data_IF_489531634933
#
_entry.id   IF_489531634933
#
_cell.length_a   1.000
_cell.length_b   1.000
_cell.length_c   1.000
_cell.angle_alpha   90.00
_cell.angle_beta   90.00
_cell.angle_gamma   90.00
#
_symmetry.space_group_name_H-M   'P 1'
#
loop_
_entity.id
_entity.type
_entity.pdbx_description
1 polymer ?
#
# COMPACT_ATOMS: atom_id res chain seq x y z
N UNK A 1 13.09 -5.35 -10.15
CA UNK A 1 12.03 -5.50 -8.65
C UNK A 1 11.32 -6.32 -8.70
N UNK A 2 10.68 -7.64 -8.99
CA UNK A 2 10.38 -8.56 -8.87
C UNK A 2 10.97 -9.80 -7.98
N UNK A 3 11.99 -10.12 -9.21
CA UNK A 3 13.22 -10.71 -8.57
C UNK A 3 13.95 -10.35 -7.05
N UNK A 4 13.98 -9.11 -6.93
CA UNK A 4 14.53 -8.79 -5.67
C UNK A 4 13.67 -8.77 -4.37
N UNK A 5 11.90 -8.72 -4.66
CA UNK A 5 11.38 -8.76 -3.91
C UNK A 5 10.80 -9.84 -3.33
N UNK A 6 11.19 -11.32 -4.28
CA UNK A 6 11.15 -12.79 -4.18
C UNK A 6 12.44 -12.96 -2.77
N UNK A 7 13.50 -12.55 -3.47
CA UNK A 7 14.59 -12.91 -2.40
C UNK A 7 14.73 -12.37 -1.38
N UNK A 8 14.05 -10.79 -0.81
CA UNK A 8 13.87 -10.30 0.64
C UNK A 8 13.29 -10.73 1.33
N UNK A 9 11.86 -11.69 0.55
CA UNK A 9 10.57 -12.50 1.21
C UNK A 9 11.14 -13.21 1.67
N UNK A 10 11.95 -14.39 0.90
CA UNK A 10 12.89 -15.49 1.20
C UNK A 10 13.49 -15.09 2.55
N UNK A 11 15.03 -14.19 2.44
CA UNK A 11 15.50 -13.62 3.20
C UNK A 11 14.58 -13.48 4.39
N UNK A 12 13.43 -12.54 4.36
CA UNK A 12 12.83 -12.71 5.47
C UNK A 12 12.39 -13.51 6.45
N UNK A 13 11.83 -15.13 5.71
CA UNK A 13 11.16 -15.88 6.40
C UNK A 13 12.34 -16.75 7.17
N UNK A 14 13.61 -17.08 6.38
CA UNK A 14 14.81 -17.89 6.95
C UNK A 14 15.09 -17.23 8.61
N UNK A 15 15.61 -15.32 8.07
CA UNK A 15 16.12 -14.66 9.48
C UNK A 15 14.76 -14.76 10.64
N UNK A 16 13.48 -14.53 10.22
CA UNK A 16 12.35 -14.31 11.27
C UNK A 16 12.88 -16.15 11.93
N UNK A 17 12.75 -17.08 11.12
CA UNK A 17 13.00 -18.96 11.71
C UNK A 17 14.01 -18.90 12.60
N UNK A 18 15.13 -18.20 11.85
CA UNK A 18 16.52 -18.14 13.06
C UNK A 18 16.68 -17.12 14.09
N UNK A 19 16.08 -15.52 14.31
CA UNK A 19 16.21 -15.27 15.69
C UNK A 19 14.50 -15.22 15.98
N UNK A 20 13.13 -15.67 15.56
CA UNK A 20 12.09 -15.42 16.76
C UNK A 20 13.10 -16.64 17.69
N UNK A 21 13.14 -17.92 16.86
CA UNK A 21 13.26 -19.11 18.16
C UNK A 21 14.68 -19.46 17.89
N UNK A 22 15.61 -18.78 17.58
CA UNK A 22 16.83 -19.12 18.63
C UNK A 22 17.81 -20.55 17.97
N UNK A 23 17.57 -20.84 16.74
CA UNK A 23 17.62 -22.15 15.85
C UNK A 23 19.45 -21.90 15.20
N UNK A 24 19.59 -23.04 15.14
CA UNK A 24 21.30 -23.03 14.20
C UNK A 24 22.23 -21.97 15.05
N UNK A 25 22.68 -21.93 16.47
CA UNK A 25 23.16 -20.81 17.16
C UNK A 25 22.57 -19.20 17.57
N UNK A 26 21.71 -18.86 16.60
CA UNK A 26 21.28 -17.18 17.15
C UNK A 26 20.36 -17.38 18.25
N UNK A 27 20.53 -16.17 18.47
CA UNK A 27 20.07 -16.17 19.89
C UNK A 27 18.90 -16.13 19.70
N UNK A 28 17.56 -16.29 20.80
CA UNK A 28 16.27 -16.41 20.50
C UNK A 28 16.15 -14.75 21.09
N UNK A 29 15.41 -14.26 20.10
CA UNK A 29 15.32 -12.92 20.38
C UNK A 29 13.11 -12.74 20.58
N UNK A 30 12.51 -13.53 20.06
CA UNK A 30 11.10 -13.30 19.90
C UNK A 30 10.89 -12.20 19.22
N UNK A 31 10.23 -11.42 19.37
CA UNK A 31 9.54 -9.92 18.73
C UNK A 31 10.70 -9.48 17.64
N UNK A 32 11.74 -9.10 18.71
CA UNK A 32 13.03 -8.68 18.70
C UNK A 32 13.49 -8.90 17.42
N UNK A 33 13.40 -10.09 17.19
CA UNK A 33 14.02 -11.44 15.78
C UNK A 33 13.02 -11.04 14.69
N UNK A 34 11.96 -11.06 14.75
CA UNK A 34 11.35 -10.37 14.01
C UNK A 34 11.57 -8.94 13.22
N UNK A 35 11.50 -8.17 14.42
CA UNK A 35 11.68 -6.60 13.66
C UNK A 35 13.06 -6.56 13.10
N UNK A 36 14.32 -7.20 13.68
CA UNK A 36 16.01 -7.59 12.80
C UNK A 36 15.67 -8.02 11.58
N UNK A 37 15.15 -9.28 11.37
CA UNK A 37 15.01 -9.51 10.08
C UNK A 37 14.43 -9.17 8.98
N UNK A 38 13.02 -8.35 9.35
CA UNK A 38 12.57 -7.29 8.66
C UNK A 38 13.91 -6.24 8.10
N UNK A 39 14.41 -5.68 8.86
CA UNK A 39 15.18 -4.52 8.43
C UNK A 39 16.42 -5.45 7.86
N UNK A 40 17.00 -6.43 7.93
CA UNK A 40 17.80 -6.67 7.12
C UNK A 40 17.46 -7.76 5.54
N UNK A 41 16.13 -8.31 5.41
CA UNK A 41 15.63 -8.04 4.37
C UNK A 41 15.17 -6.80 3.38
N UNK A 42 14.96 -6.43 3.64
CA UNK A 42 14.95 -4.40 3.39
C UNK A 42 16.45 -4.07 2.86
N UNK A 43 17.07 -4.09 3.53
CA UNK A 43 18.71 -3.64 3.21
C UNK A 43 19.18 -4.71 2.00
N UNK A 44 18.75 -6.00 1.92
CA UNK A 44 19.24 -7.24 1.08
C UNK A 44 19.02 -6.39 -0.44
N UNK A 45 17.45 -6.15 -0.35
CA UNK A 45 16.71 -5.49 -1.47
C UNK A 45 17.35 -4.55 -2.31
N UNK A 46 17.41 -3.74 -1.09
CA UNK A 46 18.13 -2.41 -1.44
C UNK A 46 19.22 -2.52 -1.93
N UNK A 47 19.91 -3.18 -1.12
CA UNK A 47 21.42 -3.66 -1.73
C UNK A 47 21.67 -4.29 -3.79
N UNK A 48 20.39 -5.03 -3.81
CA UNK A 48 20.43 -5.72 -4.55
C UNK A 48 19.81 -4.82 -6.34
N UNK A 49 18.85 -4.22 -5.88
CA UNK A 49 18.46 -3.24 -6.26
C UNK A 49 19.25 -2.14 -7.22
N UNK A 50 20.21 -1.54 -6.20
CA UNK A 50 20.84 -0.41 -6.62
C UNK A 50 22.43 -1.26 -7.25
N UNK A 51 22.71 -2.12 -6.68
CA UNK A 51 23.81 -3.07 -7.93
C UNK A 51 23.40 -2.90 -9.23
N UNK A 52 22.02 -3.76 -9.30
CA UNK A 52 21.15 -4.22 -10.90
C UNK A 52 21.06 -2.73 -10.94
N UNK A 53 20.95 -1.51 -10.33
CA UNK A 53 20.67 0.11 -11.39
C UNK A 53 22.25 0.15 -11.80
N UNK A 54 23.20 0.04 -10.71
CA UNK A 54 24.45 0.92 -11.48
C UNK A 54 25.23 -0.07 -12.26
N UNK A 55 25.15 -1.82 -12.40
CA UNK A 55 25.48 -2.57 -13.16
C UNK A 55 25.31 -2.45 -14.70
N UNK A 56 23.67 -1.71 -14.78
CA UNK A 56 22.97 -1.47 -16.40
C UNK A 56 22.72 -0.24 -16.73
N UNK A 57 23.97 0.79 -16.55
CA UNK A 57 23.50 2.09 -16.67
C UNK A 57 23.37 2.66 -17.65
N UNK A 58 23.29 1.01 -19.07
CA UNK A 58 22.91 1.79 -20.47
C UNK A 58 21.47 1.86 -20.52
N UNK A 59 20.64 1.18 -19.72
CA UNK A 59 19.08 1.18 -19.34
C UNK A 59 18.80 1.87 -18.26
N UNK A 60 19.76 2.51 -17.46
CA UNK A 60 18.88 3.08 -16.39
C UNK A 60 20.16 4.96 -16.72
N UNK A 61 19.13 5.57 -17.71
CA UNK A 61 20.28 6.79 -18.22
C UNK A 61 20.29 7.90 -16.75
N UNK A 62 19.39 7.78 -16.01
CA UNK A 62 19.16 8.47 -14.56
C UNK A 62 20.44 8.07 -14.15
N UNK A 63 21.20 7.34 -14.03
CA UNK A 63 21.91 6.57 -12.69
C UNK A 63 23.23 6.98 -13.82
N UNK A 64 23.43 7.77 -14.80
CA UNK A 64 24.84 8.05 -15.08
C UNK A 64 25.15 9.53 -15.01
N UNK A 65 26.12 9.67 -14.40
CA UNK A 65 27.28 11.17 -13.69
C UNK A 65 26.11 11.15 -12.18
N UNK A 66 25.07 10.39 -11.50
CA UNK A 66 24.43 10.18 -10.74
C UNK A 66 25.50 11.36 -9.09
N UNK A 67 26.62 10.48 -9.30
CA UNK A 67 27.38 11.36 -8.02
C UNK A 67 28.53 12.03 -8.66
N UNK A 68 28.62 13.40 -10.02
CA UNK A 68 29.27 13.65 -10.25
C UNK A 68 29.20 15.58 -9.68
N UNK A 69 27.74 15.36 -9.25
CA UNK A 69 28.11 16.62 -8.15
C UNK A 69 26.67 16.31 -7.35
N UNK A 70 26.93 16.78 -5.97
CA UNK A 70 25.83 16.28 -4.85
C UNK A 70 25.13 17.96 -4.85
N UNK A 71 25.23 19.20 -5.70
CA UNK A 71 24.25 20.58 -5.59
C UNK A 71 22.99 20.18 -6.30
N UNK A 72 22.05 20.15 -5.96
CA UNK A 72 21.01 20.22 -6.47
C UNK A 72 20.18 21.52 -6.83
N UNK A 73 19.89 21.68 -7.91
CA UNK A 73 19.22 23.14 -8.05
C UNK A 73 18.07 23.57 -7.46
N UNK A 74 18.35 24.86 -6.64
CA UNK A 74 17.34 25.29 -6.72
C UNK A 74 15.96 25.56 -6.64
N UNK A 75 15.95 25.63 -8.06
CA UNK A 75 14.64 25.40 -9.03
C UNK A 75 13.57 24.33 -8.79
N UNK A 76 15.06 23.32 -8.91
CA UNK A 76 14.34 22.18 -8.13
C UNK A 76 13.94 21.17 -7.44
N UNK A 77 14.23 21.69 -6.19
CA UNK A 77 14.17 21.67 -5.02
C UNK A 77 12.81 22.35 -5.02
N UNK A 78 12.66 23.96 -4.99
CA UNK A 78 10.91 24.34 -4.86
C UNK A 78 10.13 23.74 -6.00
N UNK A 79 10.66 23.01 -7.39
CA UNK A 79 9.48 22.57 -7.90
C UNK A 79 8.55 21.06 -7.29
N UNK A 80 10.08 20.35 -6.80
CA UNK A 80 9.51 19.17 -6.02
C UNK A 80 9.21 19.35 -4.66
N UNK A 81 9.13 20.69 -3.83
CA UNK A 81 8.51 20.79 -2.58
C UNK A 81 7.41 21.07 -2.96
N UNK A 82 6.61 22.20 -3.92
CA UNK A 82 5.62 22.83 -4.04
C UNK A 82 4.81 21.97 -4.39
N UNK A 83 4.97 20.35 -5.63
CA UNK A 83 4.13 19.46 -5.73
C UNK A 83 4.36 18.17 -4.93
N UNK A 84 4.92 18.06 -4.15
CA UNK A 84 5.61 16.84 -2.63
C UNK A 84 4.54 17.15 -1.96
N UNK A 85 4.82 18.69 -1.18
CA UNK A 85 4.12 18.96 -0.09
C UNK A 85 2.38 19.11 -0.06
N UNK A 86 1.59 18.81 -0.89
CA UNK A 86 -0.01 18.52 -0.65
C UNK A 86 0.23 17.01 -0.45
N UNK A 87 0.93 15.92 -1.51
CA UNK A 87 1.06 14.78 -1.11
C UNK A 87 1.38 14.35 -0.18
N UNK A 88 2.27 14.96 1.29
CA UNK A 88 2.73 15.02 2.40
C UNK A 88 1.43 14.96 2.89
N UNK A 89 1.23 16.19 3.01
CA UNK A 89 0.08 16.39 3.94
C UNK A 89 -1.28 15.78 4.16
N UNK A 90 -1.41 14.98 2.40
CA UNK A 90 -2.13 13.93 1.83
C UNK A 90 -2.16 12.43 3.00
N UNK A 91 -1.05 11.91 3.03
CA UNK A 91 -0.49 10.92 3.84
C UNK A 91 -0.57 11.09 5.04
N UNK A 92 -0.26 12.07 5.66
CA UNK A 92 -0.39 12.85 6.97
C UNK A 92 -1.80 12.88 7.66
N UNK A 93 -2.60 13.30 6.88
CA UNK A 93 -4.00 13.87 7.55
C UNK A 93 -4.42 12.21 7.15
N UNK A 94 -4.72 11.17 6.15
CA UNK A 94 -4.88 9.97 6.12
C UNK A 94 -4.13 8.87 7.07
N UNK A 95 -3.11 9.65 8.04
CA UNK A 95 -2.35 8.34 9.14
C UNK A 95 -3.23 9.25 10.14
N UNK A 96 -3.49 10.34 10.26
CA UNK A 96 -4.24 10.95 11.47
C UNK A 96 -5.68 10.54 11.47
N UNK A 97 -6.17 10.20 10.26
CA UNK A 97 -7.86 9.97 10.43
C UNK A 97 -7.82 8.38 10.95
N UNK A 98 -6.71 7.31 10.21
CA UNK A 98 -6.84 6.34 10.76
C UNK A 98 -6.43 5.75 12.26
N UNK A 99 -5.78 6.99 12.56
CA UNK A 99 -5.28 7.14 14.46
C UNK A 99 -6.33 7.17 14.94
N UNK A 100 -6.93 8.38 14.64
CA UNK A 100 -8.20 9.07 15.21
C UNK A 100 -9.60 7.99 15.28
N UNK A 101 -9.96 7.53 14.16
CA UNK A 101 -11.22 6.17 13.85
C UNK A 101 -10.35 5.11 14.84
N UNK A 102 -9.06 4.85 14.65
CA UNK A 102 -8.86 3.51 16.02
C UNK A 102 -9.26 4.00 17.57
N UNK A 103 -8.98 5.53 17.66
CA UNK A 103 -8.85 5.96 19.29
C UNK A 103 -10.88 6.06 19.14
N UNK A 104 -11.46 6.17 18.53
CA UNK A 104 -13.13 6.28 18.61
C UNK A 104 -13.14 4.39 18.79
N UNK A 105 -12.92 3.88 18.13
CA UNK A 105 -13.44 2.44 18.36
C UNK A 105 -12.90 1.83 19.68
N UNK A 106 -11.76 2.17 19.81
CA UNK A 106 -11.07 2.17 21.16
C UNK A 106 -12.16 2.40 22.52
N UNK A 107 -12.67 3.38 22.50
CA UNK A 107 -14.08 3.98 23.39
C UNK A 107 -14.39 3.35 23.93
N UNK A 108 -15.22 2.29 22.57
CA UNK A 108 -16.34 1.47 22.51
C UNK A 108 -16.84 0.01 22.98
N UNK A 109 -14.88 -0.09 23.70
CA UNK A 109 -14.92 -1.23 24.26
C UNK A 109 -14.00 -2.35 23.33
N UNK A 110 -13.62 -3.46 24.25
CA UNK A 110 -12.60 -4.36 23.60
C UNK A 110 -12.82 -5.44 22.36
N UNK A 111 -14.29 -5.64 22.87
CA UNK A 111 -14.61 -6.53 21.46
C UNK A 111 -14.59 -6.15 20.27
N UNK A 112 -15.09 -4.36 19.97
CA UNK A 112 -15.01 -3.78 19.24
C UNK A 112 -13.72 -4.06 18.38
N UNK A 113 -12.47 -3.33 19.09
CA UNK A 113 -10.98 -3.46 19.23
C UNK A 113 -10.64 -4.66 18.33
N UNK A 114 -11.26 -6.43 19.19
CA UNK A 114 -10.92 -7.11 18.91
C UNK A 114 -11.15 -7.77 17.55
N UNK A 115 -12.75 -7.48 17.12
CA UNK A 115 -13.58 -7.35 15.84
C UNK A 115 -12.82 -6.41 14.60
N UNK A 116 -12.49 -5.40 15.01
CA UNK A 116 -11.93 -4.86 14.03
C UNK A 116 -10.58 -5.25 13.65
N UNK A 117 -9.41 -5.84 14.73
CA UNK A 117 -8.07 -6.12 14.55
C UNK A 117 -8.35 -7.31 13.41
N UNK A 118 -9.33 -8.48 13.98
CA UNK A 118 -9.60 -9.33 12.84
C UNK A 118 -9.93 -8.66 11.15
N UNK A 119 -10.91 -8.14 11.39
CA UNK A 119 -11.46 -7.69 9.97
C UNK A 119 -10.37 -7.16 9.55
N UNK A 120 -9.83 -6.67 10.19
CA UNK A 120 -8.21 -5.87 9.25
C UNK A 120 -7.08 -6.94 8.49
N UNK A 121 -7.26 -7.85 9.66
CA UNK A 121 -6.15 -9.25 9.35
C UNK A 121 -7.15 -9.11 7.44
N UNK A 122 -7.89 -9.35 7.63
CA UNK A 122 -8.46 -10.12 6.21
C UNK A 122 -8.24 -9.60 5.32
N UNK A 123 -9.02 -8.13 5.64
CA UNK A 123 -8.86 -6.27 4.84
C UNK A 123 -7.45 -6.25 4.29
N UNK A 124 -6.51 -6.65 4.75
CA UNK A 124 -5.06 -6.06 4.67
C UNK A 124 -4.36 -7.18 3.48
N UNK A 125 -5.11 -8.46 3.11
CA UNK A 125 -4.57 -9.67 2.64
C UNK A 125 -5.59 -9.06 1.32
N UNK A 126 -6.57 -8.53 0.64
CA UNK A 126 -7.29 -8.40 -0.19
C UNK A 126 -7.12 -7.12 -0.84
N UNK A 127 -7.16 -6.20 0.30
CA UNK A 127 -6.59 -4.98 0.09
C UNK A 127 -5.24 -4.69 -0.67
N UNK A 128 -4.48 -5.56 -1.03
CA UNK A 128 -3.16 -5.61 -1.88
C UNK A 128 -3.28 -5.56 -3.06
N UNK A 129 -4.68 -6.55 -3.53
CA UNK A 129 -5.10 -6.55 -4.90
C UNK A 129 -5.23 -5.28 -5.29
N UNK A 130 -6.13 -4.57 -4.58
CA UNK A 130 -6.60 -2.92 -5.47
C UNK A 130 -5.42 -2.16 -5.52
N UNK A 131 -4.48 -2.05 -4.56
CA UNK A 131 -3.55 -1.40 -4.59
C UNK A 131 -2.56 -1.50 -5.90
N UNK A 132 -2.21 -2.98 -5.94
CA UNK A 132 -1.56 -2.97 -7.18
C UNK A 132 -2.15 -2.75 -8.22
N UNK A 133 -3.62 -3.33 -8.25
CA UNK A 133 -4.09 -2.32 -9.49
C UNK A 133 -4.10 -0.69 -9.43
N UNK A 134 -4.15 -0.14 -8.76
CA UNK A 134 -4.19 1.17 -8.49
C UNK A 134 -2.69 1.70 -8.64
N UNK A 135 -1.76 1.14 -8.59
CA UNK A 135 0.03 1.38 -8.91
C UNK A 135 0.09 1.25 -10.49
N UNK A 136 -0.08 0.19 -10.81
CA UNK A 136 -0.94 -0.48 -12.10
C UNK A 136 -0.99 0.84 -13.23
N UNK A 137 -2.26 1.35 -12.86
CA UNK A 137 -2.89 2.64 -13.36
C UNK A 137 -1.96 3.81 -13.70
N UNK A 138 -1.36 4.04 -12.24
CA UNK A 138 -0.36 4.95 -12.31
C UNK A 138 0.41 4.86 -13.34
N UNK A 139 1.41 3.86 -13.29
CA UNK A 139 2.47 3.48 -14.09
C UNK A 139 2.07 3.32 -15.57
N UNK A 140 1.19 3.01 -16.10
CA UNK A 140 0.57 2.54 -17.53
C UNK A 140 0.38 3.86 -17.54
N UNK A 141 -0.66 4.83 -17.39
CA UNK A 141 -1.34 6.12 -17.92
C UNK A 141 -0.08 7.01 -17.58
N UNK A 142 0.76 7.15 -16.45
CA UNK A 142 1.97 7.97 -16.53
C UNK A 142 2.69 7.59 -17.71
N UNK A 143 3.15 7.08 -18.10
CA UNK A 143 4.07 6.31 -19.27
C UNK A 143 3.18 7.29 -20.88
N UNK A 144 1.90 7.02 -20.70
CA UNK A 144 1.48 7.46 -21.80
C UNK A 144 1.38 9.22 -22.03
N UNK A 145 0.69 9.39 -20.82
CA UNK A 145 0.97 11.23 -20.58
C UNK A 145 2.51 11.56 -20.72
N UNK A 146 3.10 10.89 -20.21
CA UNK A 146 4.96 11.23 -20.66
C UNK A 146 5.25 10.89 -22.02
N UNK A 147 4.97 10.52 -22.51
CA UNK A 147 4.71 10.28 -24.11
C UNK A 147 3.62 11.27 -25.02
N UNK A 148 3.17 11.50 -24.04
CA UNK A 148 2.62 12.90 -24.89
C UNK A 148 0.84 12.49 -25.83
N UNK A 149 0.90 10.74 -25.47
CA UNK A 149 -0.41 9.82 -26.16
C UNK A 149 -1.66 10.34 -25.57
N UNK A 150 -2.18 11.48 -25.48
CA UNK A 150 -3.16 11.57 -24.51
C UNK A 150 -4.29 11.16 -25.11
N UNK A 151 -4.92 10.45 -25.88
CA UNK A 151 -6.30 10.04 -26.35
C UNK A 151 -5.75 8.78 -26.08
N UNK A 152 -5.22 8.07 -26.04
CA UNK A 152 -4.44 6.27 -25.79
C UNK A 152 -4.53 6.37 -24.65
N UNK A 153 -3.83 7.45 -23.48
CA UNK A 153 -3.94 7.45 -22.21
C UNK A 153 -5.72 7.09 -21.41
N UNK A 154 -6.09 7.92 -21.95
CA UNK A 154 -7.54 7.98 -21.56
C UNK A 154 -8.27 6.96 -22.00
N UNK A 155 -8.26 6.36 -23.25
CA UNK A 155 -8.92 5.13 -23.46
C UNK A 155 -8.68 3.95 -22.92
N UNK A 156 -7.44 3.82 -22.07
CA UNK A 156 -6.34 2.85 -21.56
C UNK A 156 -6.54 3.24 -20.12
N UNK A 157 -6.54 4.07 -19.57
CA UNK A 157 -7.31 4.99 -18.32
C UNK A 157 -8.74 4.25 -18.16
N UNK A 158 -9.28 4.45 -18.67
CA UNK A 158 -11.01 4.17 -18.98
C UNK A 158 -11.38 2.60 -18.11
N UNK A 159 -10.55 1.35 -19.13
CA UNK A 159 -10.65 0.20 -19.44
C UNK A 159 -9.77 -0.59 -17.84
N UNK A 160 -8.48 0.22 -17.40
CA UNK A 160 -7.60 -0.16 -16.40
C UNK A 160 -8.95 0.01 -15.22
N UNK A 161 -9.39 1.05 -15.42
CA UNK A 161 -10.36 1.38 -13.87
C UNK A 161 -11.47 -0.01 -14.15
N UNK A 162 -12.65 -0.14 -15.34
CA UNK A 162 -13.12 -0.69 -15.45
C UNK A 162 -13.06 -2.08 -15.04
N UNK A 163 -11.83 -2.56 -15.50
CA UNK A 163 -11.36 -4.07 -14.95
C UNK A 163 -10.80 -4.02 -13.49
N UNK A 164 -10.45 -2.80 -12.80
CA UNK A 164 -10.17 -3.01 -11.86
C UNK A 164 -11.23 -2.77 -10.87
N UNK A 165 -12.69 -2.38 -10.88
CA UNK A 165 -14.12 -2.27 -10.37
C UNK A 165 -13.91 -3.81 -10.68
N UNK A 166 -14.00 -4.67 -12.15
CA UNK A 166 -14.89 -6.19 -12.03
C UNK A 166 -13.54 -6.61 -11.27
N UNK A 167 -12.33 -6.72 -10.93
CA UNK A 167 -11.59 -7.49 -9.89
C UNK A 167 -11.73 -7.38 -8.47
N UNK A 168 -12.10 -6.12 -8.06
CA UNK A 168 -12.41 -5.50 -7.12
C UNK A 168 -13.99 -6.58 -6.59
N UNK A 169 -15.06 -6.75 -7.50
CA UNK A 169 -16.14 -6.92 -7.41
C UNK A 169 -16.16 -8.44 -6.93
N UNK A 170 -15.40 -9.12 -7.99
CA UNK A 170 -14.92 -10.56 -7.71
C UNK A 170 -14.66 -11.05 -6.21
N UNK A 171 -13.21 -9.94 -5.96
CA UNK A 171 -13.10 -10.30 -4.73
C UNK A 171 -13.84 -10.09 -3.58
N UNK A 172 -14.96 -9.05 -3.37
CA UNK A 172 -15.82 -8.61 -3.08
C UNK A 172 -16.72 -9.93 -2.39
N UNK A 173 -17.28 -10.65 -3.76
CA UNK A 173 -18.07 -12.14 -3.13
C UNK A 173 -17.00 -12.63 -2.58
N UNK A 174 -16.35 -12.69 -2.56
CA UNK A 174 -14.89 -13.97 -1.88
C UNK A 174 -15.07 -13.22 -0.63
N UNK A 175 -14.92 -12.61 -0.37
CA UNK A 175 -14.98 -11.51 1.39
C UNK A 175 -16.24 -11.80 1.62
N UNK A 176 -17.31 -11.87 1.05
CA UNK A 176 -18.89 -11.90 1.69
C UNK A 176 -18.73 -13.72 1.69
N UNK A 177 -18.45 -14.50 1.43
CA UNK A 177 -18.27 -16.21 1.74
C UNK A 177 -16.93 -16.25 2.99
N UNK A 178 -16.30 -15.42 2.74
CA UNK A 178 -15.22 -15.74 3.90
C UNK A 178 -15.81 -14.73 5.36
N UNK A 179 -16.56 -14.09 4.89
CA UNK A 179 -17.39 -13.28 6.30
C UNK A 179 -17.35 -13.49 7.66
N UNK A 180 -18.29 -15.22 7.42
CA UNK A 180 -18.72 -15.56 8.72
C UNK A 180 -17.85 -16.43 9.05
N UNK A 181 -16.76 -17.61 7.86
CA UNK A 181 -16.01 -18.15 8.12
C UNK A 181 -14.25 -17.94 8.75
N UNK A 182 -14.10 -16.79 8.78
CA UNK A 182 -12.78 -16.02 8.89
C UNK A 182 -13.13 -15.64 10.51
N UNK A 183 -13.80 -15.22 11.10
CA UNK A 183 -13.65 -14.70 12.60
C UNK A 183 -13.53 -15.92 13.49
N UNK A 184 -14.28 -17.39 12.73
CA UNK A 184 -14.39 -18.28 13.76
C UNK A 184 -12.98 -19.29 13.82
N UNK A 185 -12.02 -18.53 12.98
CA UNK A 185 -10.41 -19.59 13.15
C UNK A 185 -9.88 -18.55 14.18
N UNK A 186 -10.23 -17.38 14.97
CA UNK A 186 -10.05 -16.86 16.12
C UNK A 186 -10.32 -17.08 17.55
N UNK A 187 -10.11 -17.75 18.79
CA UNK A 187 -9.94 -17.75 19.60
C UNK A 187 -10.92 -16.99 20.45
N UNK A 188 -11.98 -16.47 20.62
CA UNK A 188 -12.33 -15.03 20.89
C UNK A 188 -13.82 -14.78 21.39
N UNK A 189 -14.37 -14.44 22.06
CA UNK A 189 -15.60 -14.12 22.27
C UNK A 189 -16.99 -14.23 21.08
N UNK A 190 -17.98 -14.90 21.11
CA UNK A 190 -19.11 -14.68 19.97
C UNK A 190 -19.30 -12.83 19.76
N UNK A 191 -18.99 -12.21 20.61
CA UNK A 191 -19.61 -10.39 20.36
C UNK A 191 -18.56 -10.15 19.11
N UNK A 192 -17.45 -10.14 19.80
CA UNK A 192 -16.23 -9.71 18.39
C UNK A 192 -16.29 -10.38 17.23
N UNK A 193 -16.70 -12.09 17.36
CA UNK A 193 -16.49 -12.89 16.01
C UNK A 193 -17.84 -11.86 15.37
N UNK A 194 -19.08 -11.63 16.08
CA UNK A 194 -20.04 -10.87 15.41
C UNK A 194 -19.69 -9.53 14.66
N UNK A 195 -19.09 -8.67 15.33
CA UNK A 195 -18.66 -7.88 14.86
C UNK A 195 -17.48 -7.81 14.14
N UNK A 196 -16.94 -8.64 13.71
CA UNK A 196 -16.20 -8.88 12.90
C UNK A 196 -16.62 -9.13 11.78
N UNK A 197 -17.27 -9.65 11.53
CA UNK A 197 -18.35 -10.58 10.28
C UNK A 197 -18.89 -9.61 9.71
N UNK A 198 -19.73 -8.32 10.42
CA UNK A 198 -20.03 -7.60 10.02
C UNK A 198 -19.41 -6.32 9.62
N UNK A 199 -17.94 -6.15 10.23
CA UNK A 199 -16.95 -5.61 9.67
C UNK A 199 -16.31 -5.49 8.29
N UNK A 200 -16.23 -6.86 7.88
CA UNK A 200 -15.59 -7.60 7.08
C UNK A 200 -17.17 -6.85 5.79
N UNK A 201 -18.23 -7.70 6.19
CA UNK A 201 -19.21 -7.53 4.93
C UNK A 201 -19.45 -6.22 4.53
N UNK A 202 -19.36 -5.01 5.25
CA UNK A 202 -19.30 -3.71 5.39
C UNK A 202 -18.14 -3.42 4.44
N UNK A 203 -16.86 -3.94 4.73
CA UNK A 203 -15.67 -3.61 3.77
C UNK A 203 -15.91 -4.13 2.58
N UNK A 204 -16.08 -5.30 2.26
CA UNK A 204 -16.94 -6.00 0.79
C UNK A 204 -17.57 -5.48 0.26
N UNK A 205 -18.81 -4.60 0.45
CA UNK A 205 -19.57 -4.05 0.19
C UNK A 205 -19.04 -2.61 -0.68
N UNK A 206 -18.66 -2.02 0.06
CA UNK A 206 -17.71 -0.64 -0.67
C UNK A 206 -16.52 -1.37 -1.12
N UNK A 207 -15.96 -2.38 -1.31
CA UNK A 207 -15.08 -2.74 -1.82
C UNK A 207 -14.55 -2.22 -3.32
N UNK A 208 -16.33 -2.15 -4.51
CA UNK A 208 -15.80 -2.13 -5.73
C UNK A 208 -15.92 -0.41 -5.76
N UNK A 209 -16.34 0.07 -4.96
CA UNK A 209 -16.56 1.44 -4.74
C UNK A 209 -15.14 2.32 -4.79
N UNK A 210 -14.37 1.62 -3.33
CA UNK A 210 -12.94 2.00 -3.26
C UNK A 210 -12.16 1.98 -3.97
N UNK A 211 -12.54 0.83 -5.13
CA UNK A 211 -11.59 0.02 -6.29
C UNK A 211 -11.14 1.44 -7.17
N UNK A 212 -12.44 2.03 -7.76
CA UNK A 212 -12.96 2.91 -8.72
C UNK A 212 -12.48 4.29 -8.19
N UNK A 213 -12.22 4.65 -6.68
CA UNK A 213 -11.80 5.48 -5.99
C UNK A 213 -10.35 5.86 -6.07
N UNK A 214 -9.92 4.58 -6.04
CA UNK A 214 -8.20 4.69 -5.73
C UNK A 214 -7.64 4.45 -6.81
N UNK A 215 -8.26 3.70 -8.34
CA UNK A 215 -7.68 3.62 -9.53
C UNK A 215 -7.52 5.26 -9.94
N UNK A 216 -9.01 6.12 -9.62
CA UNK A 216 -9.03 7.57 -9.80
C UNK A 216 -8.37 8.17 -9.38
N UNK A 217 -7.97 8.09 -7.94
CA UNK A 217 -6.60 8.83 -7.09
C UNK A 217 -5.60 8.43 -8.08
N UNK A 218 -4.88 7.58 -8.27
CA UNK A 218 -3.52 7.22 -8.93
C UNK A 218 -3.75 7.89 -10.34
N UNK A 219 -5.17 8.20 -11.29
CA UNK A 219 -4.75 8.91 -12.75
C UNK A 219 -4.40 10.46 -12.34
N UNK A 220 -5.14 10.70 -11.28
CA UNK A 220 -5.10 12.28 -10.75
C UNK A 220 -3.49 12.54 -10.73
N UNK A 221 -3.04 11.38 -9.59
CA UNK A 221 -1.92 11.98 -9.12
C UNK A 221 -0.56 11.52 -10.07
N UNK A 222 -0.60 10.87 -11.25
CA UNK A 222 0.14 10.26 -12.10
C UNK A 222 0.11 11.69 -13.08
N UNK A 223 -0.89 12.02 -13.48
CA UNK A 223 -1.18 13.41 -14.56
C UNK A 223 -0.79 14.59 -13.53
N UNK A 224 -0.12 14.46 -12.12
CA UNK A 224 0.58 16.20 -11.49
C UNK A 224 -0.45 16.65 -11.30
N UNK A 225 -1.81 16.39 -10.82
CA UNK A 225 -3.06 17.45 -10.25
C UNK A 225 -2.85 16.85 -8.92
N UNK A 226 -1.52 16.99 -8.04
CA UNK A 226 -1.65 16.61 -6.91
C UNK A 226 -2.10 17.74 -5.54
N UNK A 227 -2.57 18.66 -6.01
CA UNK A 227 -3.41 19.68 -4.89
C UNK A 227 -4.94 19.08 -5.25
N UNK A 228 -5.66 18.59 -6.52
CA UNK A 228 -6.69 17.96 -6.73
C UNK A 228 -6.65 17.01 -5.92
N UNK A 229 -6.03 15.86 -5.54
CA UNK A 229 -6.29 14.76 -5.01
C UNK A 229 -6.09 15.20 -3.81
N UNK A 230 -4.94 15.70 -3.12
CA UNK A 230 -5.08 16.07 -1.72
C UNK A 230 -6.41 16.94 -1.16
N UNK A 231 -7.32 17.50 -2.25
CA UNK A 231 -8.17 18.18 -1.81
C UNK A 231 -9.40 17.10 -1.91
N UNK A 232 -9.55 16.43 -2.07
CA UNK A 232 -10.49 14.88 -2.14
C UNK A 232 -10.41 14.01 -1.50
N UNK A 233 -9.19 13.92 -1.47
CA UNK A 233 -8.79 12.83 -0.30
C UNK A 233 -9.06 13.01 0.80
N UNK A 234 -8.38 14.14 1.21
CA UNK A 234 -8.15 14.64 2.65
C UNK A 234 -8.83 15.89 3.00
N UNK A 235 -9.29 16.69 2.59
CA UNK A 235 -10.15 17.83 2.92
C UNK A 235 -11.21 17.31 2.32
N UNK A 236 -12.16 16.85 1.97
CA UNK A 236 -13.11 16.59 1.84
C UNK A 236 -13.78 15.74 2.74
N UNK A 237 -13.02 14.29 3.17
CA UNK A 237 -12.95 13.12 4.05
C UNK A 237 -13.12 14.08 5.57
N UNK A 238 -12.28 14.90 5.69
CA UNK A 238 -12.29 15.38 7.06
C UNK A 238 -12.94 16.80 7.00
N UNK A 239 -13.52 17.45 6.54
CA UNK A 239 -14.67 18.10 6.77
C UNK A 239 -16.30 18.11 6.77
N UNK A 240 -16.39 16.65 5.74
CA UNK A 240 -17.39 16.42 5.49
C UNK A 240 -18.06 14.32 6.63
#
# INVERSE_FOLDING_TARGET
PMKAGIVAVLINLIFNYLLIYGKFGFPEMGVRGAAVATVLSRYVEACIVLSWTHKHTEKNIFAQGLYSTLKVPANLTKKILIKGTPLLLNETLWAAGVAMLTQCYSVRGLNVVAGLNISNTINNVFNIIFIALGDSVAIVVGQLLGAGKMKEARDTDNKMIAFSVFCCTCVAAVMFVMAPLFPRLYNTNAEARTLAKYFIMLTAFFMPQNAFLHATYFTLRSGGKTIVTFLFDSVFIWVV
#
